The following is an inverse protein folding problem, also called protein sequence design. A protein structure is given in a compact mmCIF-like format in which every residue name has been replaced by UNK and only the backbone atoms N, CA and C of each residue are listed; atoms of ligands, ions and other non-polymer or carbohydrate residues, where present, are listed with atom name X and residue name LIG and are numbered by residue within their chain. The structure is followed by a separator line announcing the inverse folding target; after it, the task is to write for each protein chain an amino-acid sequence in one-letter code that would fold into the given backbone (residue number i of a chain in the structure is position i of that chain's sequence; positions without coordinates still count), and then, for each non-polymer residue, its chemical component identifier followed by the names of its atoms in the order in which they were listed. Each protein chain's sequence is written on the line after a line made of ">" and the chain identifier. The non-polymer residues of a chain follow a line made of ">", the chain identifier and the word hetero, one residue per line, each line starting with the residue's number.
data_IF_701658508353
#
_entry.id   IF_701658508353
#
_cell.length_a   1.000
_cell.length_b   1.000
_cell.length_c   1.000
_cell.angle_alpha   90.00
_cell.angle_beta   90.00
_cell.angle_gamma   90.00
#
_symmetry.space_group_name_H-M   'P 1'
#
loop_
_entity.id
_entity.type
_entity.pdbx_description
1 polymer ?
#
# COMPACT_ATOMS: atom_id res chain seq x y z
N UNK A 1 13.28 11.73 -15.21
CA UNK A 1 12.85 10.87 -14.80
C UNK A 1 12.07 9.60 -14.75
N UNK A 2 12.05 8.37 -15.01
CA UNK A 2 10.94 7.60 -14.75
C UNK A 2 10.86 6.87 -13.63
N UNK A 3 9.64 6.02 -13.25
CA UNK A 3 9.82 5.32 -11.85
C UNK A 3 8.84 3.60 -12.34
N UNK A 4 9.72 2.87 -11.60
CA UNK A 4 9.28 1.70 -11.53
C UNK A 4 8.36 1.09 -10.13
N UNK A 5 7.64 0.77 -10.49
CA UNK A 5 6.21 0.30 -9.76
C UNK A 5 6.44 -1.30 -9.36
N UNK A 6 7.55 -2.22 -8.82
CA UNK A 6 7.26 -3.76 -8.56
C UNK A 6 6.47 -4.30 -7.23
N UNK A 7 5.28 -4.37 -8.61
CA UNK A 7 3.81 -5.13 -8.66
C UNK A 7 3.75 -6.98 -8.57
N UNK A 8 4.85 -7.27 -9.19
CA UNK A 8 4.50 -8.91 -9.66
C UNK A 8 4.72 -9.74 -8.30
N UNK A 9 4.12 -9.67 -7.13
CA UNK A 9 4.55 -10.68 -6.27
C UNK A 9 3.62 -11.32 -5.65
N UNK A 10 3.00 -12.46 -5.05
CA UNK A 10 2.25 -12.92 -4.70
C UNK A 10 1.36 -12.40 -3.63
N UNK A 11 1.88 -11.46 -2.68
CA UNK A 11 1.19 -10.99 -1.54
C UNK A 11 1.07 -11.56 -0.38
N UNK A 12 2.17 -12.80 -0.13
CA UNK A 12 1.29 -14.09 0.92
C UNK A 12 1.09 -13.71 2.46
N UNK A 13 1.49 -12.67 2.56
CA UNK A 13 1.06 -12.26 4.35
C UNK A 13 0.14 -11.56 4.49
N UNK A 14 -0.54 -11.23 3.51
CA UNK A 14 -2.02 -10.41 3.42
C UNK A 14 -2.94 -11.83 2.84
N UNK A 15 -2.46 -12.40 2.92
CA UNK A 15 -3.51 -13.71 2.72
C UNK A 15 -4.68 -13.93 4.07
N UNK A 16 -5.96 -13.96 3.89
CA UNK A 16 -6.51 -14.39 2.93
C UNK A 16 -6.85 -13.81 1.79
N UNK A 17 -7.01 -11.91 1.69
CA UNK A 17 -7.60 -11.11 1.25
C UNK A 17 -6.58 -11.26 -0.74
N UNK A 18 -5.32 -11.87 -0.55
CA UNK A 18 -4.34 -11.87 -1.60
C UNK A 18 -4.62 -13.16 -2.07
N UNK A 19 -5.46 -14.06 -1.86
CA UNK A 19 -5.77 -15.26 -3.12
C UNK A 19 -6.36 -15.31 -4.17
N UNK A 20 -7.25 -14.22 -3.96
CA UNK A 20 -8.39 -14.03 -5.08
C UNK A 20 -7.46 -12.79 -5.72
N UNK A 21 -6.95 -11.51 -5.50
CA UNK A 21 -6.25 -10.50 -5.83
C UNK A 21 -5.05 -10.51 -5.09
N UNK A 22 -4.33 -9.40 -6.24
CA UNK A 22 -3.09 -9.04 -5.98
C UNK A 22 -2.83 -7.82 -5.02
N UNK A 23 -1.97 -8.07 -4.10
CA UNK A 23 -1.41 -6.94 -3.00
C UNK A 23 -1.82 -5.27 -3.56
N UNK A 24 -1.13 -5.09 -4.25
CA UNK A 24 -1.24 -3.67 -4.56
C UNK A 24 -2.45 -3.20 -5.45
N UNK A 25 -4.12 -4.39 -5.55
CA UNK A 25 -4.96 -3.63 -5.35
C UNK A 25 -5.85 -3.52 -4.41
N UNK A 26 -5.72 -4.17 -3.34
CA UNK A 26 -6.41 -3.81 -2.43
C UNK A 26 -6.58 -2.08 -1.80
N UNK A 27 -7.60 -2.09 -1.12
CA UNK A 27 -7.92 -0.95 -0.81
C UNK A 27 -7.41 -0.44 0.87
N UNK A 28 -7.28 1.10 0.72
CA UNK A 28 -7.04 1.40 1.78
C UNK A 28 -7.14 3.00 1.49
N UNK A 29 -8.03 3.15 2.40
CA UNK A 29 -9.10 4.75 2.57
C UNK A 29 -9.56 4.93 1.05
N UNK A 30 -9.95 3.43 1.03
CA UNK A 30 -11.14 4.17 -0.28
C UNK A 30 -10.45 3.95 -1.58
N UNK A 31 -9.00 4.20 -1.96
CA UNK A 31 -8.67 3.48 -3.02
C UNK A 31 -7.45 2.78 -2.90
N UNK A 32 -7.16 1.84 -4.02
CA UNK A 32 -6.22 0.98 -4.60
C UNK A 32 -4.77 1.75 -3.56
N UNK A 33 -4.06 0.19 -3.28
CA UNK A 33 -2.62 0.68 -2.49
C UNK A 33 -1.92 1.35 -3.61
N UNK A 34 -1.81 0.75 -4.68
CA UNK A 34 -0.60 0.87 -6.06
C UNK A 34 -1.10 2.32 -6.67
N UNK A 35 -2.49 2.91 -6.04
CA UNK A 35 -2.84 4.35 -6.68
C UNK A 35 -2.41 5.38 -6.02
N UNK A 36 -2.10 4.83 -4.30
CA UNK A 36 -1.82 5.77 -3.62
C UNK A 36 0.31 6.30 -4.16
N UNK A 37 0.65 5.01 -4.13
CA UNK A 37 1.95 5.63 -4.94
C UNK A 37 1.93 6.07 -6.20
N UNK A 38 1.70 5.94 -7.20
CA UNK A 38 0.96 6.76 -8.49
C UNK A 38 1.16 8.48 -8.04
N UNK A 39 -0.37 8.51 -7.07
CA UNK A 39 -0.36 9.35 -6.63
C UNK A 39 0.84 10.46 -6.27
N UNK A 40 1.31 9.42 -5.77
CA UNK A 40 2.51 10.38 -4.89
C UNK A 40 4.25 10.75 -5.83
N UNK A 41 4.09 9.71 -7.02
CA UNK A 41 5.10 10.23 -8.15
C UNK A 41 4.42 10.98 -9.13
N UNK A 42 2.88 11.31 -9.68
CA UNK A 42 3.07 12.50 -9.86
C UNK A 42 3.40 13.66 -8.96
N UNK A 43 2.59 13.81 -8.14
CA UNK A 43 2.80 14.98 -7.28
C UNK A 43 4.47 15.25 -6.77
N UNK A 44 5.36 14.40 -7.15
CA UNK A 44 6.85 14.72 -7.33
C UNK A 44 7.29 15.05 -8.76
N UNK A 45 6.00 15.32 -9.55
CA UNK A 45 7.14 15.04 -11.83
C UNK A 45 7.28 14.22 -12.05
N UNK A 46 6.71 13.33 -11.67
CA UNK A 46 7.21 11.90 -12.58
C UNK A 46 6.16 11.41 -12.92
N UNK A 47 6.00 11.60 -14.46
CA UNK A 47 5.11 10.85 -15.43
C UNK A 47 4.78 9.92 -16.37
N UNK A 48 5.81 9.15 -16.03
CA UNK A 48 6.28 7.97 -16.71
C UNK A 48 6.63 6.15 -15.56
N UNK A 49 5.86 5.51 -15.66
CA UNK A 49 5.84 4.62 -14.88
C UNK A 49 6.09 3.16 -15.70
N UNK A 50 6.70 2.01 -14.95
CA UNK A 50 6.94 1.09 -15.63
C UNK A 50 6.50 0.12 -13.95
N UNK A 51 5.00 -0.14 -14.40
CA UNK A 51 4.63 -1.35 -13.41
C UNK A 51 4.72 -2.93 -13.88
N UNK A 52 5.82 -3.24 -12.96
CA UNK A 52 6.51 -4.74 -13.09
C UNK A 52 5.23 -5.92 -12.58
N UNK A 53 5.05 -6.67 -13.38
CA UNK A 53 3.47 -7.35 -13.10
C UNK A 53 4.18 -9.35 -13.46
N UNK A 54 3.09 -9.62 -13.01
CA UNK A 54 2.97 -10.82 -13.09
C UNK A 54 2.11 -11.19 -14.05
N UNK A 55 1.96 -12.68 -14.72
CA UNK A 55 0.78 -12.88 -15.21
C UNK A 55 -0.46 -13.29 -14.45
N UNK A 56 -0.03 -13.49 -13.02
CA UNK A 56 -0.98 -13.23 -11.94
C UNK A 56 -1.67 -11.55 -11.66
N UNK A 57 -0.88 -11.12 -11.51
CA UNK A 57 -1.09 -9.40 -11.23
C UNK A 57 -1.88 -8.99 -12.51
N UNK A 58 -1.04 -9.27 -14.00
CA UNK A 58 -1.16 -8.57 -14.63
C UNK A 58 -2.83 -7.81 -14.89
N UNK A 59 -3.84 -8.60 -15.13
CA UNK A 59 -5.28 -8.12 -15.40
C UNK A 59 -5.44 -6.86 -14.65
N UNK A 60 -5.95 -7.51 -12.74
CA UNK A 60 -6.45 -6.56 -11.87
C UNK A 60 -5.71 -5.28 -11.77
N UNK A 61 -4.15 -5.50 -11.94
CA UNK A 61 -3.49 -4.19 -11.64
C UNK A 61 -3.63 -3.25 -13.24
N UNK A 62 -3.90 -4.10 -14.50
CA UNK A 62 -4.47 -3.24 -15.80
C UNK A 62 -5.85 -2.62 -15.01
N UNK A 63 -6.38 -3.02 -14.78
CA UNK A 63 -8.06 -2.72 -14.63
C UNK A 63 -7.97 -1.36 -14.02
N UNK A 64 -7.26 -1.05 -13.26
CA UNK A 64 -6.34 -0.56 -11.90
C UNK A 64 -5.79 1.24 -12.38
N UNK A 65 -5.35 1.02 -13.00
CA UNK A 65 -4.29 1.52 -13.89
C UNK A 65 -4.96 2.06 -15.18
N UNK A 66 -5.77 1.72 -16.11
CA UNK A 66 -6.05 1.96 -16.98
C UNK A 66 -7.57 3.28 -16.56
N UNK A 67 -7.45 3.58 -15.39
CA UNK A 67 -8.47 4.71 -14.99
C UNK A 67 -7.31 5.84 -14.55
N UNK A 68 -6.19 5.77 -14.55
CA UNK A 68 -5.67 7.03 -14.41
C UNK A 68 -5.05 7.79 -15.46
N UNK A 69 -5.83 8.45 -16.53
CA UNK A 69 -5.42 9.29 -17.46
C UNK A 69 -4.54 10.09 -17.86
N UNK A 70 -4.08 10.69 -16.35
CA UNK A 70 -2.62 11.36 -16.46
C UNK A 70 -1.59 11.16 -16.37
N UNK A 71 -0.90 9.60 -16.35
CA UNK A 71 0.35 9.40 -16.08
C UNK A 71 0.40 8.35 -17.50
N UNK A 72 1.71 8.33 -17.83
CA UNK A 72 1.98 6.88 -19.30
C UNK A 72 1.81 5.76 -18.20
N UNK A 73 1.42 4.77 -17.94
CA UNK A 73 1.31 4.08 -17.42
C UNK A 73 1.77 2.24 -18.35
N UNK A 74 2.96 2.11 -18.51
CA UNK A 74 3.46 0.74 -19.01
C UNK A 74 3.70 -0.72 -18.16
N UNK A 75 2.83 -1.57 -18.18
CA UNK A 75 2.91 -3.14 -17.83
C UNK A 75 3.61 -3.64 -18.25
N UNK A 76 5.30 -4.14 -17.16
CA UNK A 76 6.34 -4.61 -17.46
C UNK A 76 6.28 -6.03 -17.23
N UNK A 77 6.05 -7.43 -17.70
CA UNK A 77 6.22 -8.44 -17.34
C UNK A 77 7.11 -9.11 -17.01
N UNK A 78 7.16 -10.06 -15.62
CA UNK A 78 8.27 -10.72 -14.86
C UNK A 78 7.81 -12.04 -15.09
N UNK A 79 8.52 -12.23 -15.73
CA UNK A 79 8.02 -14.41 -15.76
C UNK A 79 8.61 -15.02 -14.75
N UNK A 80 9.80 -14.91 -14.11
CA UNK A 80 10.36 -15.49 -13.30
C UNK A 80 9.86 -13.98 -11.51
N UNK A 81 9.82 -14.65 -10.17
CA UNK A 81 9.95 -13.19 -8.81
C UNK A 81 10.80 -13.93 -8.36
N UNK A 82 12.46 -13.62 -9.17
CA UNK A 82 13.70 -13.86 -8.46
C UNK A 82 13.90 -13.21 -7.55
N UNK A 83 13.42 -12.00 -6.63
CA UNK A 83 13.20 -11.13 -6.00
C UNK A 83 13.27 -9.87 -6.75
N UNK A 84 13.55 -8.38 -5.86
CA UNK A 84 13.15 -7.24 -5.79
C UNK A 84 14.33 -6.49 -7.14
N UNK A 85 15.43 -7.18 -6.85
CA UNK A 85 16.23 -6.44 -7.76
C UNK A 85 16.29 -7.20 -8.98
N UNK A 86 15.70 -8.56 -9.23
CA UNK A 86 15.23 -8.82 -10.70
C UNK A 86 13.55 -8.01 -11.34
N UNK A 87 13.21 -7.30 -10.50
CA UNK A 87 11.87 -6.60 -11.11
C UNK A 87 12.64 -5.65 -11.82
N UNK A 88 13.18 -4.97 -10.38
CA UNK A 88 14.19 -4.15 -11.58
C UNK A 88 14.49 -4.42 -12.51
N UNK A 89 15.37 -4.90 -12.69
CA UNK A 89 16.31 -4.98 -13.83
C UNK A 89 15.51 -5.48 -15.23
N UNK A 90 13.92 -6.51 -15.07
CA UNK A 90 12.89 -6.36 -15.98
C UNK A 90 12.90 -5.22 -16.52
N UNK A 91 13.26 -4.01 -15.95
CA UNK A 91 12.28 -2.93 -16.71
C UNK A 91 13.77 -2.30 -17.07
N UNK A 92 14.61 -2.39 -16.58
CA UNK A 92 15.60 -1.67 -17.49
C UNK A 92 15.51 -1.46 -19.38
N UNK A 93 14.97 -2.20 -20.23
CA UNK A 93 15.30 -1.66 -21.37
C UNK A 93 14.07 -0.51 -21.64
N UNK A 94 12.86 -0.79 -20.66
CA UNK A 94 12.25 0.50 -20.54
C UNK A 94 12.60 2.24 -20.16
N UNK A 95 13.51 1.84 -19.64
CA UNK A 95 13.70 2.52 -18.47
C UNK A 95 14.89 3.48 -19.51
N UNK A 96 15.56 2.54 -20.12
CA UNK A 96 16.47 3.25 -21.47
C UNK A 96 17.58 3.61 -20.53
N UNK A 97 18.58 4.80 -20.89
CA UNK A 97 19.47 6.15 -20.22
C UNK A 97 19.10 6.95 -19.46
N UNK A 98 17.56 6.83 -18.82
CA UNK A 98 16.87 7.52 -17.55
C UNK A 98 17.85 7.70 -16.75
N UNK A 99 17.42 8.71 -15.53
CA UNK A 99 17.33 8.09 -14.20
C UNK A 99 15.95 7.62 -13.64
N UNK A 100 15.93 6.83 -12.99
CA UNK A 100 14.56 6.53 -12.30
C UNK A 100 14.81 6.06 -10.87
N UNK A 101 13.84 6.46 -10.76
CA UNK A 101 13.23 5.82 -9.15
C UNK A 101 12.66 4.60 -9.02
N UNK A 102 12.48 3.51 -7.86
CA UNK A 102 11.79 2.66 -8.14
C UNK A 102 10.72 2.98 -6.53
N UNK A 103 9.65 2.84 -6.23
CA UNK A 103 9.00 2.88 -5.47
C UNK A 103 8.05 1.77 -5.53
N UNK A 104 8.07 0.58 -4.25
CA UNK A 104 7.49 -0.47 -3.56
C UNK A 104 6.21 0.08 -2.97
N UNK A 105 5.37 -0.20 -4.33
CA UNK A 105 3.94 0.61 -4.27
C UNK A 105 3.41 0.09 -2.89
N UNK A 106 3.77 -0.56 -1.95
CA UNK A 106 2.84 -0.88 -0.98
C UNK A 106 3.70 -0.57 0.28
N UNK A 107 4.38 0.99 0.28
CA UNK A 107 5.00 1.81 1.05
C UNK A 107 4.11 3.26 0.97
N UNK A 108 3.88 3.59 2.37
CA UNK A 108 3.36 5.00 2.21
C UNK A 108 3.87 5.86 2.97
N UNK A 109 4.17 7.07 2.35
CA UNK A 109 4.85 8.32 2.98
C UNK A 109 4.15 9.68 3.43
N UNK A 110 4.28 9.93 4.58
CA UNK A 110 2.98 11.20 5.22
C UNK A 110 3.59 12.37 3.95
N UNK A 111 4.70 12.68 3.70
CA UNK A 111 5.40 13.74 3.14
C UNK A 111 5.59 13.11 1.88
N UNK A 112 5.10 12.45 1.06
CA UNK A 112 5.46 12.18 -0.25
C UNK A 112 6.60 11.34 -0.26
N UNK A 113 6.87 11.35 -1.85
CA UNK A 113 8.35 11.35 -1.98
C UNK A 113 8.90 12.35 -3.26
N UNK A 114 8.43 13.73 -3.17
CA UNK A 114 9.01 14.67 -3.91
C UNK A 114 10.12 15.12 -3.20
N UNK A 115 10.40 15.25 -2.24
CA UNK A 115 11.32 15.80 -1.10
C UNK A 115 13.17 14.99 -1.45
N UNK A 116 12.52 13.41 -1.53
CA UNK A 116 14.04 12.82 -2.45
C UNK A 116 14.11 12.91 -3.65
N UNK A 117 13.31 12.77 -4.10
CA UNK A 117 13.45 12.92 -5.87
C UNK A 117 14.47 14.39 -6.18
N UNK A 118 14.07 15.47 -5.44
CA UNK A 118 14.53 16.95 -5.47
C UNK A 118 15.87 16.78 -5.17
N UNK A 119 16.01 16.08 -4.06
CA UNK A 119 17.81 16.05 -3.25
C UNK A 119 18.25 15.29 -4.10
N UNK A 120 17.70 14.13 -4.60
CA UNK A 120 18.76 13.08 -5.96
C UNK A 120 19.22 14.11 -7.29
N UNK A 121 17.93 14.81 -7.45
CA UNK A 121 18.39 15.67 -8.77
C UNK A 121 19.54 16.68 -8.41
N UNK A 122 19.17 17.31 -7.56
CA UNK A 122 20.41 18.42 -6.69
C UNK A 122 21.41 17.41 -6.72
N UNK A 123 22.08 16.69 -6.32
CA UNK A 123 22.95 15.79 -5.99
C UNK A 123 23.14 15.50 -6.98
N UNK A 124 25.00 15.13 -6.73
CA UNK A 124 25.43 14.03 -8.25
C UNK A 124 25.88 12.95 -7.81
N UNK A 125 25.10 12.46 -6.81
CA UNK A 125 24.92 10.96 -6.42
C UNK A 125 24.08 9.97 -7.76
N UNK A 126 24.78 8.55 -7.49
CA UNK A 126 24.74 7.30 -8.12
C UNK A 126 23.00 6.88 -7.84
N UNK A 127 23.17 7.20 -6.26
CA UNK A 127 22.25 6.60 -5.65
C UNK A 127 21.62 7.22 -4.84
N UNK A 128 19.87 7.72 -4.28
CA UNK A 128 19.70 8.26 -2.77
C UNK A 128 18.52 7.28 -2.35
N UNK A 129 19.07 7.36 -1.25
CA UNK A 129 18.06 6.23 -0.57
C UNK A 129 17.10 6.42 0.51
N UNK A 130 15.34 6.17 0.61
CA UNK A 130 14.98 6.85 2.06
C UNK A 130 15.16 5.84 2.94
N UNK A 131 15.12 6.44 3.86
CA UNK A 131 15.60 5.48 5.50
C UNK A 131 14.78 5.78 6.42
N UNK A 132 14.50 4.81 7.43
CA UNK A 132 13.43 5.22 8.48
C UNK A 132 13.86 4.08 9.80
N UNK A 133 13.87 5.22 10.88
CA UNK A 133 14.29 4.32 11.92
C UNK A 133 13.37 3.28 12.28
N UNK A 134 13.52 2.29 12.54
CA UNK A 134 12.82 1.41 13.23
C UNK A 134 12.87 0.51 14.42
N UNK A 135 12.46 0.29 15.33
CA UNK A 135 12.48 -0.68 16.36
C UNK A 135 13.22 -2.39 15.97
N UNK A 136 12.91 -2.43 15.20
CA UNK A 136 13.13 -4.56 14.89
C UNK A 136 13.70 -4.12 13.05
N UNK A 137 15.09 -3.85 13.53
CA UNK A 137 15.63 -3.42 11.87
C UNK A 137 16.32 -4.89 11.36
N UNK A 138 16.15 -5.90 11.69
CA UNK A 138 16.71 -7.60 11.28
C UNK A 138 15.61 -7.90 10.20
N UNK A 139 14.30 -6.95 10.34
CA UNK A 139 13.75 -7.31 9.08
C UNK A 139 13.76 -6.97 7.71
N UNK A 140 14.67 -5.68 7.64
CA UNK A 140 15.11 -5.08 6.68
C UNK A 140 16.13 -4.50 6.09
N UNK A 141 16.53 -3.80 5.18
CA UNK A 141 17.68 -3.56 4.62
C UNK A 141 18.38 -2.58 5.45
N UNK A 142 19.12 -2.92 5.73
CA UNK A 142 19.71 -1.82 6.81
C UNK A 142 20.84 -1.26 6.94
N UNK A 143 21.21 0.39 6.93
CA UNK A 143 21.98 1.62 5.87
C UNK A 143 22.81 1.77 8.21
N UNK A 144 24.51 2.02 6.85
CA UNK A 144 25.10 2.42 8.25
C UNK A 144 25.69 3.97 7.42
N UNK A 145 25.11 4.97 7.99
CA UNK A 145 25.70 6.58 7.69
C UNK A 145 26.75 7.24 7.96
N UNK A 146 27.63 7.76 6.72
CA UNK A 146 28.97 8.74 7.39
C UNK A 146 28.46 10.03 6.91
N UNK A 147 27.80 11.00 7.58
CA UNK A 147 26.81 12.75 7.46
C UNK A 147 26.01 11.93 6.41
N UNK A 148 25.65 12.40 5.48
CA UNK A 148 24.46 12.22 4.41
C UNK A 148 24.90 10.85 3.49
N UNK A 149 26.23 9.87 3.64
CA UNK A 149 26.29 9.11 2.67
C UNK A 149 26.01 7.50 3.36
N UNK A 150 25.66 6.88 2.73
CA UNK A 150 25.63 5.54 2.75
C UNK A 150 26.82 4.36 2.51
N UNK A 151 27.69 4.15 3.84
CA UNK A 151 28.93 4.10 3.96
C UNK A 151 28.64 2.26 4.09
N UNK A 152 27.70 1.77 4.24
CA UNK A 152 27.36 0.02 4.28
C UNK A 152 25.63 0.20 4.17
N UNK A 153 25.34 -0.90 3.36
CA UNK A 153 24.11 -0.89 3.29
C UNK A 153 24.37 -2.82 3.47
N UNK A 154 23.42 -3.44 4.54
CA UNK A 154 23.21 -4.85 4.93
C UNK A 154 21.67 -5.39 4.77
N UNK A 155 21.23 -6.39 3.91
CA UNK A 155 20.16 -7.17 3.83
C UNK A 155 19.80 -8.20 5.07
N UNK A 156 18.69 -7.57 5.61
CA UNK A 156 18.27 -8.53 6.34
C UNK A 156 19.70 -9.01 7.69
N UNK A 157 20.66 -7.88 8.45
CA UNK A 157 21.19 -8.74 9.17
C UNK A 157 21.14 -9.20 10.51
N UNK A 158 21.88 -9.91 10.76
CA UNK A 158 21.55 -10.75 12.16
C UNK A 158 21.86 -9.51 13.44
N UNK A 159 22.89 -9.00 13.26
CA UNK A 159 24.00 -8.02 13.74
C UNK A 159 23.69 -6.41 13.13
N UNK A 160 22.69 -5.75 13.38
CA UNK A 160 22.23 -4.91 12.27
C UNK A 160 23.39 -3.72 12.39
N UNK A 161 24.07 -2.72 11.79
CA UNK A 161 24.69 -1.85 11.79
C UNK A 161 24.63 -0.29 12.12
N UNK A 162 22.62 -0.31 12.23
CA UNK A 162 21.63 1.09 12.67
C UNK A 162 20.35 0.49 12.83
N UNK A 163 19.40 1.73 13.45
CA UNK A 163 18.08 1.10 13.46
C UNK A 163 17.52 1.48 11.94
N UNK A 164 18.50 2.30 11.03
CA UNK A 164 17.93 3.36 10.26
C UNK A 164 17.90 1.79 8.89
N UNK A 165 16.66 1.51 8.46
CA UNK A 165 16.30 0.34 7.47
C UNK A 165 15.11 1.41 6.30
N UNK A 166 15.78 1.00 5.51
CA UNK A 166 15.39 1.06 4.29
C UNK A 166 13.64 0.91 3.83
N UNK A 167 13.46 2.47 2.95
CA UNK A 167 11.72 2.98 3.69
C UNK A 167 11.23 2.35 2.05
N UNK A 168 12.12 1.74 1.21
CA UNK A 168 11.27 1.11 -0.33
C UNK A 168 10.62 2.23 -1.32
N UNK A 169 11.53 3.85 -1.12
CA UNK A 169 11.64 4.48 -2.26
C UNK A 169 13.19 4.62 -2.50
N UNK A 170 13.85 4.70 -3.40
CA UNK A 170 15.20 4.63 -4.16
C UNK A 170 15.27 5.47 -5.37
N UNK A 171 15.97 6.57 -5.67
CA UNK A 171 16.56 7.18 -6.73
C UNK A 171 17.77 6.56 -7.25
N UNK A 172 17.89 6.12 -8.41
CA UNK A 172 19.37 5.81 -9.18
C UNK A 172 19.57 6.58 -10.70
N UNK A 173 20.58 6.31 -11.03
CA UNK A 173 21.49 6.64 -12.68
C UNK A 173 21.13 5.37 -12.61
N UNK A 174 21.22 5.05 -14.10
CA UNK A 174 20.97 3.93 -14.79
C UNK A 174 22.65 3.10 -14.96
N UNK A 175 23.51 3.28 -13.97
CA UNK A 175 24.33 2.70 -13.80
C UNK A 175 24.09 1.56 -13.08
N UNK A 176 22.77 1.86 -12.25
CA UNK A 176 22.57 0.80 -10.94
C UNK A 176 22.25 -0.19 -11.47
N UNK A 177 22.20 -0.56 -13.25
CA UNK A 177 21.81 -1.58 -13.70
C UNK A 177 22.71 -2.32 -14.32
N UNK A 178 24.18 -1.72 -14.40
CA UNK A 178 25.29 -2.66 -14.02
C UNK A 178 26.09 -3.56 -13.28
N UNK A 179 25.19 -2.66 -11.95
CA UNK A 179 25.67 -3.47 -10.48
C UNK A 179 24.57 -4.99 -10.25
N UNK A 180 23.79 -4.54 -10.71
CA UNK A 180 22.24 -5.78 -10.87
C UNK A 180 23.05 -6.84 -11.66
N UNK A 181 23.92 -6.73 -13.00
CA UNK A 181 23.40 -7.37 -13.65
C UNK A 181 24.96 -8.73 -13.62
N UNK A 182 25.84 -7.90 -12.28
CA UNK A 182 26.35 -9.00 -11.97
C UNK A 182 26.76 -9.39 -11.02
N UNK A 183 24.80 -9.40 -9.71
CA UNK A 183 25.04 -10.11 -9.07
C UNK A 183 24.65 -11.66 -8.65
N UNK A 184 24.84 -12.06 -7.97
CA UNK A 184 24.85 -13.54 -8.18
C UNK A 184 23.41 -13.33 -6.63
N UNK A 185 22.34 -14.68 -6.69
CA UNK A 185 21.67 -14.75 -5.78
C UNK A 185 21.65 -14.99 -4.53
N UNK A 186 21.22 -14.05 -3.85
CA UNK A 186 21.40 -14.07 -2.21
C UNK A 186 21.05 -15.36 -1.44
N UNK A 187 21.95 -15.98 0.06
CA UNK A 187 21.53 -17.35 0.15
C UNK A 187 20.28 -17.66 0.32
N UNK A 188 19.29 -16.79 -0.01
CA UNK A 188 17.74 -16.59 -0.14
C UNK A 188 16.89 -17.46 -1.59
N UNK A 189 18.35 -17.29 -2.81
CA UNK A 189 18.01 -17.12 -3.86
C UNK A 189 17.70 -16.12 -4.60
N UNK A 190 17.35 -15.25 -3.85
CA UNK A 190 16.75 -13.87 -4.19
C UNK A 190 18.10 -12.66 -5.09
N UNK A 191 17.89 -12.03 -6.35
CA UNK A 191 18.84 -10.88 -6.40
C UNK A 191 18.37 -9.82 -5.69
N UNK A 192 18.91 -9.44 -4.35
CA UNK A 192 18.47 -8.48 -3.69
C UNK A 192 18.93 -6.53 -4.14
N UNK A 193 17.92 -5.79 -3.73
CA UNK A 193 18.45 -4.68 -4.62
C UNK A 193 19.18 -4.50 -3.40
N UNK A 194 19.44 -4.36 -2.33
CA UNK A 194 20.92 -3.88 -1.37
C UNK A 194 22.30 -4.47 -1.79
N UNK A 195 21.96 -5.39 -1.71
CA UNK A 195 23.52 -6.00 -2.70
C UNK A 195 23.43 -5.27 -3.99
N UNK A 196 23.23 -4.82 -4.78
CA UNK A 196 23.52 -3.59 -5.74
C UNK A 196 24.00 -2.39 -5.36
N UNK A 197 23.14 -1.88 -4.35
CA UNK A 197 23.34 -0.38 -3.48
C UNK A 197 25.09 -1.18 -3.03
N UNK A 198 25.32 -1.98 -2.19
CA UNK A 198 26.53 -2.24 -1.96
C UNK A 198 27.53 -2.33 -2.61
N UNK A 199 27.53 -2.81 -3.99
CA UNK A 199 28.38 -3.09 -4.80
C UNK A 199 28.71 -1.38 -5.28
N UNK A 200 27.63 -0.86 -5.78
CA UNK A 200 27.95 1.08 -5.93
C UNK A 200 29.17 1.66 -4.72
N UNK A 201 28.61 1.25 -3.66
CA UNK A 201 29.41 1.72 -2.52
C UNK A 201 30.62 0.87 -2.78
N UNK A 202 30.49 0.03 -2.76
CA UNK A 202 32.23 -0.51 -3.16
C UNK A 202 32.86 -0.10 -4.28
N UNK A 203 32.43 -0.13 -5.13
CA UNK A 203 32.78 0.83 -6.46
C UNK A 203 33.10 2.37 -5.92
N UNK A 204 32.76 2.87 -4.79
CA UNK A 204 33.28 4.07 -4.49
C UNK A 204 32.51 5.47 -4.83
N UNK A 205 31.27 4.91 -5.49
CA UNK A 205 30.32 5.46 -6.35
C UNK A 205 29.43 6.96 -5.24
N UNK A 206 28.61 7.64 -5.40
CA UNK A 206 28.23 8.46 -4.36
C UNK A 206 26.65 7.56 -3.29
N UNK A 207 26.44 7.23 -2.46
CA UNK A 207 25.03 6.55 -2.26
C UNK A 207 24.62 7.93 -0.76
N UNK A 208 23.17 8.19 -1.38
CA UNK A 208 23.28 8.98 -0.09
C UNK A 208 21.96 8.62 0.45
N UNK A 209 21.70 8.54 1.81
CA UNK A 209 20.79 8.40 2.68
C UNK A 209 19.68 9.57 3.10
N UNK A 210 18.59 9.89 2.82
CA UNK A 210 17.56 10.77 3.47
C UNK A 210 16.45 10.05 4.31
N UNK A 211 16.30 10.70 5.36
CA UNK A 211 15.52 10.42 6.36
C UNK A 211 13.98 10.42 6.50
N UNK A 212 13.32 9.61 6.46
CA UNK A 212 11.50 10.05 6.06
C UNK A 212 11.22 11.09 7.50
N UNK A 213 10.66 11.95 6.66
CA UNK A 213 10.18 12.44 7.34
C UNK A 213 8.22 12.23 7.86
N UNK A 214 7.83 13.20 8.53
CA UNK A 214 6.55 12.20 9.49
C UNK A 214 6.40 10.90 9.31
N UNK A 215 5.28 9.91 9.39
CA UNK A 215 5.26 8.94 9.28
C UNK A 215 5.48 7.94 7.98
N UNK A 216 5.75 6.88 7.99
CA UNK A 216 5.56 6.07 6.76
C UNK A 216 5.48 4.23 7.62
N UNK A 217 4.63 3.82 6.48
CA UNK A 217 3.71 2.69 6.49
C UNK A 217 4.04 1.62 5.72
N UNK A 218 4.48 0.39 5.46
CA UNK A 218 4.68 -0.89 4.48
C UNK A 218 3.31 -1.18 5.38
N UNK A 219 2.40 -1.61 4.50
CA UNK A 219 0.84 -2.31 4.13
C UNK A 219 1.59 -4.05 4.15
N UNK A 220 2.10 -4.43 4.86
CA UNK A 220 2.75 -6.07 4.92
C UNK A 220 2.16 -7.31 4.99
N UNK A 221 1.22 -6.70 5.92
CA UNK A 221 0.03 -7.67 7.16
C UNK A 221 -1.16 -7.10 7.38
N UNK A 222 -2.20 -7.80 7.57
CA UNK A 222 -3.69 -7.16 7.48
C UNK A 222 -3.54 -6.29 9.03
N UNK A 223 -3.14 -6.06 9.86
CA UNK A 223 -3.27 -5.00 11.20
C UNK A 223 -2.14 -3.47 10.56
N UNK A 224 -1.31 -3.88 9.32
CA UNK A 224 -0.60 -2.78 8.87
C UNK A 224 -1.51 -2.12 8.00
N UNK A 225 -2.34 -2.64 7.19
CA UNK A 225 -3.53 -2.20 6.37
C UNK A 225 -4.64 -1.32 6.96
N UNK A 226 -5.11 -1.92 8.18
CA UNK A 226 -6.03 -0.77 9.19
C UNK A 226 -5.77 0.19 9.82
N UNK A 227 -3.79 -0.24 10.48
CA UNK A 227 -3.13 1.07 10.75
C UNK A 227 -2.98 1.99 9.74
N UNK A 228 -2.56 1.46 8.13
CA UNK A 228 -2.84 2.51 6.97
C UNK A 228 -3.64 3.66 6.87
N UNK A 229 -5.03 2.55 6.83
CA UNK A 229 -6.41 3.22 6.59
C UNK A 229 -6.26 4.57 7.60
N UNK A 230 -5.99 3.91 8.70
CA UNK A 230 -6.28 4.94 9.91
C UNK A 230 -5.27 6.20 9.35
N UNK A 231 -4.18 5.97 9.42
CA UNK A 231 -3.10 7.71 9.36
C UNK A 231 -3.77 8.27 7.79
N UNK A 232 -4.05 7.78 6.91
CA UNK A 232 -4.51 8.48 5.80
C UNK A 232 -5.97 8.62 5.84
N UNK A 233 -7.12 8.30 6.24
CA UNK A 233 -8.22 8.54 7.34
C UNK A 233 -8.37 10.07 8.25
N UNK A 234 -6.81 10.24 8.71
CA UNK A 234 -6.45 11.41 9.48
C UNK A 234 -6.56 12.67 9.10
N UNK A 235 -6.43 13.04 7.57
CA UNK A 235 -6.43 13.81 6.75
C UNK A 235 -7.43 13.76 5.60
N UNK A 236 -8.68 13.32 5.96
CA UNK A 236 -9.65 12.84 5.57
C UNK A 236 -10.47 14.39 5.00
N UNK A 237 -10.91 14.83 3.84
CA UNK A 237 -11.75 16.28 3.67
C UNK A 237 -12.89 15.77 4.07
N UNK A 238 -13.72 16.58 4.70
CA UNK A 238 -15.02 16.71 4.79
C UNK A 238 -15.82 17.05 3.68
N UNK A 239 -16.63 15.52 3.11
CA UNK A 239 -17.43 16.29 1.75
C UNK A 239 -18.73 15.69 2.75
N UNK A 240 -19.82 16.03 2.53
CA UNK A 240 -20.83 15.71 2.83
C UNK A 240 -22.16 15.96 1.62
N UNK A 241 -22.40 15.30 0.11
CA UNK A 241 -23.31 15.96 -0.38
C UNK A 241 -24.21 14.47 -0.82
N UNK A 242 -24.36 13.26 0.00
CA UNK A 242 -25.02 12.57 -0.28
C UNK A 242 -26.45 12.55 0.41
N UNK A 243 -27.65 10.94 0.38
CA UNK A 243 -28.47 11.95 0.92
C UNK A 243 -28.60 11.37 2.31
N UNK A 244 -29.13 11.85 3.37
CA UNK A 244 -29.13 12.10 4.68
C UNK A 244 -30.51 12.38 5.06
N UNK A 245 -31.39 11.08 5.74
CA UNK A 245 -32.66 10.98 6.10
C UNK A 245 -32.32 11.19 7.78
N UNK A 246 -32.68 11.57 8.91
CA UNK A 246 -33.00 11.06 10.68
C UNK A 246 -31.58 10.63 10.87
N UNK A 247 -30.72 10.86 10.45
CA UNK A 247 -29.31 10.44 10.98
C UNK A 247 -28.51 11.50 11.35
N UNK A 248 -27.60 11.37 12.37
CA UNK A 248 -26.39 12.39 13.12
C UNK A 248 -25.46 11.73 12.28
N UNK A 249 -24.56 13.15 11.75
CA UNK A 249 -22.78 12.80 11.44
C UNK A 249 -22.42 13.62 12.15
N UNK A 250 -21.49 13.61 12.52
CA UNK A 250 -19.95 13.71 13.54
C UNK A 250 -18.71 14.13 12.94
N UNK A 251 -17.87 14.63 12.98
CA UNK A 251 -16.23 14.62 12.68
C UNK A 251 -16.45 14.95 11.09
N UNK A 252 -14.78 14.53 10.49
CA UNK A 252 -14.81 14.22 9.24
C UNK A 252 -14.69 13.63 8.63
N UNK A 253 -16.30 13.63 7.82
CA UNK A 253 -17.09 12.41 7.26
C UNK A 253 -16.96 12.47 5.32
N UNK A 254 -16.87 11.43 4.65
CA UNK A 254 -16.99 11.47 3.40
C UNK A 254 -18.23 11.15 2.77
N UNK A 255 -19.35 11.61 2.22
CA UNK A 255 -20.46 10.97 1.53
C UNK A 255 -20.78 11.40 0.37
N UNK A 256 -20.27 10.66 -0.52
CA UNK A 256 -20.82 11.12 -1.96
C UNK A 256 -22.18 11.38 -2.07
N UNK A 257 -22.63 11.74 -3.15
CA UNK A 257 -24.16 12.45 -3.94
C UNK A 257 -24.77 11.24 -3.94
N UNK A 258 -24.37 10.07 -4.10
CA UNK A 258 -24.87 8.90 -4.86
C UNK A 258 -25.48 7.79 -3.43
N UNK A 259 -24.57 7.98 -2.08
CA UNK A 259 -24.77 7.35 -0.70
C UNK A 259 -25.99 7.80 -0.19
N UNK A 260 -26.48 6.91 0.93
CA UNK A 260 -27.48 7.21 1.38
C UNK A 260 -27.54 6.54 2.57
N UNK A 261 -28.06 7.56 3.74
CA UNK A 261 -27.79 7.58 5.15
C UNK A 261 -28.47 7.73 6.01
N UNK A 262 -29.70 7.07 6.58
CA UNK A 262 -30.96 6.42 6.95
C UNK A 262 -30.92 6.14 8.70
N UNK A 263 -31.50 7.22 9.17
CA UNK A 263 -31.64 6.42 10.79
C UNK A 263 -30.34 5.98 11.53
N UNK A 264 -29.48 6.42 10.72
CA UNK A 264 -27.95 6.66 11.67
C UNK A 264 -27.15 7.29 11.91
N UNK A 265 -26.03 6.57 12.91
CA UNK A 265 -24.95 7.50 13.66
C UNK A 265 -23.66 7.33 12.86
N UNK A 266 -22.90 8.26 12.35
CA UNK A 266 -21.43 8.32 11.73
C UNK A 266 -20.96 9.19 12.50
N UNK A 267 -19.42 8.86 12.92
CA UNK A 267 -18.50 9.62 13.64
C UNK A 267 -17.24 9.07 13.28
N UNK A 268 -16.70 10.57 12.26
CA UNK A 268 -15.49 10.36 11.70
C UNK A 268 -14.17 10.09 12.54
N UNK A 269 -12.77 10.29 11.60
CA UNK A 269 -13.14 10.46 10.49
C UNK A 269 -13.53 8.79 9.58
N UNK A 270 -14.43 9.24 8.61
CA UNK A 270 -15.05 8.01 7.66
C UNK A 270 -15.28 8.21 6.89
N UNK A 271 -14.78 7.11 5.53
CA UNK A 271 -14.90 7.29 4.02
C UNK A 271 -16.11 6.46 3.81
N UNK A 272 -17.35 6.94 2.99
CA UNK A 272 -17.92 5.63 2.00
C UNK A 272 -17.70 6.47 0.75
N UNK A 273 -17.45 5.35 0.48
CA UNK A 273 -17.98 4.75 -1.54
C UNK A 273 -19.15 5.53 -2.02
N UNK A 274 -18.94 5.32 -3.30
CA UNK A 274 -20.38 5.51 -4.04
C UNK A 274 -21.31 4.20 -3.83
N UNK A 275 -22.38 4.47 -3.94
CA UNK A 275 -24.17 3.74 -3.74
C UNK A 275 -23.47 3.28 -2.44
N UNK A 276 -23.43 3.58 -1.40
CA UNK A 276 -22.94 2.67 -0.35
C UNK A 276 -24.22 3.17 0.50
N UNK A 277 -25.17 2.32 1.07
CA UNK A 277 -26.56 2.52 1.83
C UNK A 277 -26.52 2.21 3.06
N UNK A 278 -26.47 3.20 4.20
CA UNK A 278 -26.17 3.03 5.87
C UNK A 278 -27.68 3.28 5.89
N UNK A 279 -28.16 2.33 7.19
CA UNK A 279 -29.58 2.27 7.54
C UNK A 279 -29.89 1.90 9.35
N UNK A 280 -30.07 2.22 10.05
CA UNK A 280 -30.61 1.79 11.27
C UNK A 280 -29.26 1.58 11.57
N UNK A 281 -27.91 1.69 11.36
CA UNK A 281 -26.40 1.67 11.85
C UNK A 281 -25.36 2.30 12.73
N UNK A 282 -24.57 2.57 12.83
CA UNK A 282 -23.49 2.89 13.93
C UNK A 282 -22.55 2.79 12.74
N UNK A 283 -21.64 4.06 11.97
CA UNK A 283 -19.99 3.65 11.62
C UNK A 283 -19.29 4.69 12.93
N UNK A 284 -18.28 4.00 13.06
CA UNK A 284 -16.91 4.47 14.01
C UNK A 284 -15.95 5.16 12.82
N UNK A 285 -15.45 5.56 13.78
CA UNK A 285 -14.10 6.28 13.19
C UNK A 285 -13.22 5.10 12.86
N UNK A 286 -12.43 5.80 11.46
CA UNK A 286 -11.12 5.53 11.20
C UNK A 286 -12.18 3.79 10.36
N UNK A 287 -13.29 4.02 10.15
CA UNK A 287 -14.11 3.10 9.29
C UNK A 287 -13.88 3.58 7.49
N UNK A 288 -13.17 2.86 6.38
CA UNK A 288 -13.55 3.08 5.16
C UNK A 288 -14.39 2.22 4.39
N UNK A 289 -15.38 2.44 3.58
CA UNK A 289 -16.31 1.43 3.23
C UNK A 289 -16.33 2.01 1.75
N UNK A 290 -16.23 0.53 0.93
CA UNK A 290 -15.99 0.85 -0.25
C UNK A 290 -17.59 0.39 -1.25
N UNK A 291 -17.27 0.79 -2.20
CA UNK A 291 -18.67 1.53 -3.45
C UNK A 291 -19.57 0.00 -3.36
N UNK A 292 -21.08 0.89 -3.11
CA UNK A 292 -22.21 -0.31 -3.26
C UNK A 292 -22.05 -1.34 -2.44
N UNK A 293 -21.17 -0.78 -0.97
CA UNK A 293 -21.79 -1.66 0.27
C UNK A 293 -22.93 -1.49 0.83
N UNK A 294 -23.64 -2.40 1.60
CA UNK A 294 -24.77 -2.30 2.15
C UNK A 294 -24.54 -2.44 3.88
N UNK A 295 -24.73 -1.34 4.82
CA UNK A 295 -24.81 -1.96 6.32
C UNK A 295 -26.09 -1.32 6.86
N UNK A 296 -26.71 -2.16 7.43
CA UNK A 296 -28.11 -2.13 8.09
C UNK A 296 -27.96 -2.86 9.18
N UNK A 297 -28.81 -1.78 10.25
CA UNK A 297 -28.87 -2.63 11.38
C UNK A 297 -27.96 -3.20 12.31
N UNK A 298 -26.50 -2.70 11.96
CA UNK A 298 -24.99 -3.19 12.68
C UNK A 298 -24.25 -1.93 13.00
N UNK A 299 -23.52 -2.24 13.81
CA UNK A 299 -22.29 -1.72 14.04
C UNK A 299 -20.87 -1.97 13.43
N UNK A 300 -20.44 -0.84 12.69
CA UNK A 300 -18.94 -1.26 12.31
C UNK A 300 -18.16 -0.19 13.08
N UNK A 301 -16.70 -0.43 13.50
CA UNK A 301 -15.54 0.60 13.79
C UNK A 301 -14.57 0.23 13.10
N UNK A 302 -13.39 0.99 13.31
CA UNK A 302 -12.09 0.85 12.66
C UNK A 302 -11.78 -0.39 11.62
N UNK A 303 -12.01 -0.42 10.68
CA UNK A 303 -12.46 -1.43 9.84
C UNK A 303 -12.51 -1.19 8.24
N UNK A 304 -11.94 -1.64 7.22
CA UNK A 304 -11.93 -1.51 5.95
C UNK A 304 -13.09 -2.37 5.46
N UNK A 305 -13.85 -1.88 4.69
CA UNK A 305 -14.74 -2.83 4.21
C UNK A 305 -15.03 -2.52 2.57
N UNK A 306 -14.30 -3.63 1.58
CA UNK A 306 -14.27 -3.77 0.20
C UNK A 306 -15.56 -3.23 -0.33
N UNK A 307 -15.74 -3.06 -1.82
CA UNK A 307 -17.01 -3.25 -2.56
C UNK A 307 -17.98 -3.89 -2.38
N UNK A 308 -19.01 -3.84 -2.78
CA UNK A 308 -20.48 -4.45 -2.81
C UNK A 308 -20.28 -5.53 -1.65
N UNK A 309 -19.87 -5.14 -0.04
CA UNK A 309 -20.32 -6.08 0.81
C UNK A 309 -21.62 -6.02 1.66
N UNK A 310 -21.66 -6.68 2.00
CA UNK A 310 -22.97 -6.47 3.11
C UNK A 310 -22.94 -7.01 4.26
N UNK A 311 -23.43 -6.07 5.42
CA UNK A 311 -23.27 -6.21 7.03
C UNK A 311 -24.43 -5.90 7.35
N UNK A 312 -25.44 -6.56 8.16
CA UNK A 312 -27.07 -6.97 7.66
C UNK A 312 -27.38 -7.37 9.60
N UNK A 313 -27.92 -6.95 9.96
CA UNK A 313 -28.58 -7.13 11.25
C UNK A 313 -27.82 -7.73 11.59
N UNK A 314 -26.83 -7.13 12.60
CA UNK A 314 -25.53 -7.50 13.94
C UNK A 314 -26.00 -7.08 15.11
N UNK A 315 -26.13 -7.90 16.31
CA UNK A 315 -26.04 -7.40 17.42
C UNK A 315 -25.19 -6.85 17.80
N UNK A 316 -23.74 -7.24 17.25
CA UNK A 316 -22.43 -6.97 17.94
C UNK A 316 -21.71 -6.21 17.06
N UNK A 317 -20.75 -5.07 17.55
CA UNK A 317 -20.36 -4.39 16.88
C UNK A 317 -19.19 -4.90 15.97
N UNK A 318 -18.82 -4.79 14.71
CA UNK A 318 -17.93 -4.95 14.38
C UNK A 318 -16.40 -4.37 14.39
N UNK A 319 -15.15 -4.88 15.04
CA UNK A 319 -14.39 -3.86 14.97
C UNK A 319 -12.83 -4.30 14.50
N UNK A 320 -11.96 -3.59 14.12
CA UNK A 320 -10.46 -4.21 13.46
C UNK A 320 -11.30 -5.21 12.62
N UNK A 321 -11.71 -4.98 11.53
CA UNK A 321 -12.35 -5.62 10.76
C UNK A 321 -11.42 -5.61 8.92
N UNK A 322 -11.08 -6.25 8.06
CA UNK A 322 -10.82 -6.42 6.98
C UNK A 322 -11.82 -7.24 6.26
N UNK A 323 -13.27 -6.60 5.94
CA UNK A 323 -13.59 -7.49 4.95
C UNK A 323 -13.60 -7.20 3.66
N UNK A 324 -13.54 -8.40 2.40
CA UNK A 324 -13.12 -8.27 1.64
C UNK A 324 -13.97 -8.17 0.40
N UNK A 325 -14.14 -8.16 -0.82
CA UNK A 325 -14.82 -7.65 -1.86
C UNK A 325 -16.07 -8.81 -2.20
N UNK A 326 -17.55 -8.28 -2.18
CA UNK A 326 -18.63 -9.46 -2.18
C UNK A 326 -18.75 -10.05 -0.57
N UNK A 327 -18.10 -9.70 0.64
CA UNK A 327 -18.32 -10.29 1.66
C UNK A 327 -19.93 -10.42 2.28
N UNK A 328 -20.27 -11.43 2.97
CA UNK A 328 -20.94 -10.99 3.42
C UNK A 328 -21.31 -11.52 5.06
N UNK A 329 -21.48 -10.94 6.21
CA UNK A 329 -21.74 -10.89 7.14
C UNK A 329 -23.44 -10.28 7.68
N UNK A 330 -24.03 -11.60 8.20
CA UNK A 330 -25.41 -11.35 8.19
C UNK A 330 -25.53 -11.97 9.87
N UNK A 331 -26.31 -11.52 10.27
CA UNK A 331 -27.15 -11.58 11.92
C UNK A 331 -28.04 -12.32 11.42
N UNK A 332 -28.94 -13.08 12.01
CA UNK A 332 -30.28 -13.72 12.25
C UNK A 332 -30.93 -13.40 13.58
N UNK A 333 -32.32 -13.10 13.25
CA UNK A 333 -33.35 -12.87 14.63
C UNK A 333 -33.91 -14.32 14.83
N UNK A 334 -33.43 -15.63 14.15
CA UNK A 334 -33.99 -17.19 14.49
C UNK A 334 -33.43 -17.27 15.51
N UNK A 335 -34.59 -17.71 16.67
CA UNK A 335 -34.45 -19.05 17.54
C UNK A 335 -34.12 -20.52 16.60
N UNK A 336 -33.10 -21.39 17.50
CA UNK A 336 -31.69 -20.97 18.28
C UNK A 336 -30.83 -19.80 17.92
N UNK A 337 -30.66 -18.88 18.64
CA UNK A 337 -29.18 -18.25 17.73
C UNK A 337 -28.13 -18.64 17.69
N UNK A 338 -27.36 -19.26 16.71
CA UNK A 338 -26.68 -19.86 15.87
C UNK A 338 -25.49 -19.32 15.04
N UNK A 339 -24.58 -19.48 15.02
CA UNK A 339 -23.52 -19.08 13.98
C UNK A 339 -23.48 -19.82 12.70
N UNK A 340 -23.51 -19.35 11.80
CA UNK A 340 -23.30 -20.43 10.43
C UNK A 340 -22.33 -19.42 9.62
N UNK A 341 -21.41 -20.38 9.35
CA UNK A 341 -20.07 -20.10 8.34
C UNK A 341 -19.89 -20.52 7.36
N UNK A 342 -19.66 -19.53 6.64
CA UNK A 342 -19.00 -20.45 4.97
C UNK A 342 -17.44 -19.63 4.64
N UNK A 343 -16.55 -20.29 5.00
CA UNK A 343 -15.32 -19.49 4.97
C UNK A 343 -14.46 -20.34 4.01
N UNK A 344 -13.31 -19.45 3.58
CA UNK A 344 -12.44 -19.94 2.70
C UNK A 344 -10.95 -20.15 3.32
N UNK A 345 -10.10 -20.59 2.88
CA UNK A 345 -8.71 -21.56 2.93
C UNK A 345 -8.07 -19.96 3.52
N UNK A 346 -7.20 -20.30 4.64
CA UNK A 346 -6.81 -18.84 5.55
C UNK A 346 -7.34 -17.91 6.07
N UNK A 347 -8.83 -18.22 5.96
CA UNK A 347 -9.99 -17.48 6.62
C UNK A 347 -9.64 -16.95 8.23
N UNK A 348 -9.57 -16.15 8.75
CA UNK A 348 -9.67 -15.91 10.39
C UNK A 348 -10.54 -15.35 10.94
N UNK A 349 -11.14 -15.84 11.73
CA UNK A 349 -12.79 -15.40 12.38
C UNK A 349 -12.83 -15.51 14.08
N UNK A 350 -12.77 -13.95 14.40
CA UNK A 350 -13.06 -14.22 15.84
C UNK A 350 -14.13 -13.68 16.25
N UNK A 351 -15.21 -14.39 17.15
CA UNK A 351 -16.47 -14.72 17.66
C UNK A 351 -16.46 -13.98 18.80
N UNK A 352 -17.34 -12.82 19.39
CA UNK A 352 -17.81 -12.24 20.32
C UNK A 352 -17.87 -13.22 21.75
#
# INVERSE_FOLDING_TARGET
>A
MKAIIPAAGLGTRMRPLTFTRPKPVLRVAGAPIIQHAIASLRAAGIREVGVVVSDITRDEIAHVTEQISDMQIELINQHQQLGLGHAVLTAREWVGDSDFCVYLGDNLFERGIAPYVEQFQRSQAEALIALVEVSNPTAFGVAEMDGEQIIRLVEKPKNPPSNLAVAGFYCFTPRFFGALTNLSPSARGEYEITDAIQVLIEAGESVMGQKVEGWWKDTGRPEDLLDANRLLLERLETVCDGHIEESRITGRVQIPATSRVVRSKIVGPVLLGEHVVVEDAYIGPFTSVGDHTEIRGAEVEHSVVDAEAKILNLPTRLQDCLIGLRAQVRGGRTVPRTHKLTISDASVIELA
#
